data_IF_990570742986
#
_entry.id   IF_990570742986
#
_cell.length_a   1.000
_cell.length_b   1.000
_cell.length_c   1.000
_cell.angle_alpha   90.00
_cell.angle_beta   90.00
_cell.angle_gamma   90.00
#
_symmetry.space_group_name_H-M   'P 1'
#
loop_
_entity.id
_entity.type
_entity.pdbx_description
1 polymer ?
#
# COMPACT_ATOMS: atom_id res chain seq x y z
N UNK A 1 -21.11 -10.96 35.55
CA UNK A 1 -20.51 -11.69 34.33
C UNK A 1 -21.61 -11.23 33.37
N UNK A 2 -22.41 -10.63 33.05
CA UNK A 2 -23.40 -9.70 32.14
C UNK A 2 -22.34 -8.61 31.72
N UNK A 3 -21.92 -7.83 32.80
CA UNK A 3 -20.72 -6.29 32.86
C UNK A 3 -20.04 -6.67 31.96
N UNK A 4 -19.24 -7.63 32.66
CA UNK A 4 -17.58 -7.97 32.43
C UNK A 4 -18.25 -8.38 30.45
N UNK A 5 -18.88 -9.75 29.91
CA UNK A 5 -18.97 -9.44 28.72
C UNK A 5 -19.55 -8.22 27.81
N UNK A 6 -20.42 -7.16 28.58
CA UNK A 6 -20.62 -6.00 27.86
C UNK A 6 -19.48 -5.23 27.68
N UNK A 7 -18.32 -4.98 28.79
CA UNK A 7 -17.10 -4.64 28.48
C UNK A 7 -16.64 -4.95 27.73
N UNK A 8 -16.06 -6.12 27.01
CA UNK A 8 -15.47 -6.84 26.04
C UNK A 8 -15.87 -6.78 25.54
N UNK A 9 -17.37 -7.08 24.90
CA UNK A 9 -18.32 -6.16 23.29
C UNK A 9 -17.55 -4.61 23.37
N UNK A 10 -17.62 -4.03 24.32
CA UNK A 10 -17.30 -2.52 23.71
C UNK A 10 -15.94 -2.39 23.38
N UNK A 11 -15.02 -2.74 24.24
CA UNK A 11 -13.82 -2.51 23.93
C UNK A 11 -13.33 -3.68 22.75
N UNK A 12 -13.91 -4.52 21.97
CA UNK A 12 -13.75 -4.88 20.75
C UNK A 12 -14.42 -4.12 19.60
N UNK A 13 -15.56 -3.63 20.25
CA UNK A 13 -15.98 -2.58 18.81
C UNK A 13 -14.72 -1.48 18.65
N UNK A 14 -14.75 -0.37 19.69
CA UNK A 14 -13.91 0.31 20.14
C UNK A 14 -12.73 -0.07 18.52
N UNK A 15 -11.65 -1.10 19.06
CA UNK A 15 -10.78 -1.40 18.49
C UNK A 15 -10.85 -1.60 17.66
N UNK A 16 -12.41 -2.05 16.76
CA UNK A 16 -12.18 -2.12 15.35
C UNK A 16 -12.84 -1.01 14.67
N UNK A 17 -13.36 -0.07 15.68
CA UNK A 17 -13.60 1.68 15.11
C UNK A 17 -12.41 1.90 14.76
N UNK A 18 -11.26 2.33 15.78
CA UNK A 18 -9.44 2.54 15.72
C UNK A 18 -8.78 2.36 14.59
N UNK A 19 -9.20 0.77 14.43
CA UNK A 19 -8.49 0.32 12.74
C UNK A 19 -9.24 0.96 11.38
N UNK A 20 -10.92 1.24 11.78
CA UNK A 20 -11.27 1.80 10.17
C UNK A 20 -10.86 3.18 10.75
N UNK A 21 -10.97 3.56 11.24
CA UNK A 21 -10.24 5.55 11.42
C UNK A 21 -8.60 5.49 11.27
N UNK A 22 -7.76 4.76 11.25
CA UNK A 22 -6.26 4.68 10.78
C UNK A 22 -6.26 4.51 9.40
N UNK A 23 -7.07 3.88 8.56
CA UNK A 23 -7.36 3.44 7.48
C UNK A 23 -7.82 4.90 6.16
N UNK A 24 -8.80 5.87 6.90
CA UNK A 24 -9.44 6.84 6.28
C UNK A 24 -8.67 8.25 6.58
N UNK A 25 -7.59 7.90 6.78
CA UNK A 25 -6.79 9.42 6.74
C UNK A 25 -5.85 9.63 6.03
N UNK A 26 -5.04 8.69 5.13
CA UNK A 26 -4.21 9.32 4.10
C UNK A 26 -4.79 9.15 2.32
N UNK A 27 -6.16 8.81 2.69
CA UNK A 27 -6.79 9.47 1.01
C UNK A 27 -6.85 10.58 0.82
N UNK A 28 -7.16 11.39 1.42
CA UNK A 28 -7.83 12.57 1.27
C UNK A 28 -6.20 13.77 0.86
N UNK A 29 -5.25 13.72 0.84
CA UNK A 29 -4.05 14.60 0.64
C UNK A 29 -3.63 14.32 -0.78
N UNK A 30 -4.16 13.80 -1.89
CA UNK A 30 -3.20 13.83 -3.29
C UNK A 30 -4.43 14.45 -4.18
N UNK A 31 -5.12 15.46 -4.01
CA UNK A 31 -5.99 16.44 -5.43
C UNK A 31 -5.11 17.59 -5.48
N UNK A 32 -3.80 17.75 -5.26
CA UNK A 32 -3.08 18.71 -6.08
C UNK A 32 -1.61 18.96 -6.29
N UNK A 33 -1.82 18.62 -7.77
CA UNK A 33 -0.69 19.08 -8.53
C UNK A 33 -0.58 19.04 -9.48
N UNK A 34 -0.56 20.64 -10.86
CA UNK A 34 -0.20 20.56 -11.76
C UNK A 34 0.24 19.50 -12.56
N UNK A 35 0.08 19.52 -13.40
CA UNK A 35 1.01 18.72 -14.99
C UNK A 35 2.23 19.53 -14.69
N UNK A 36 3.13 19.29 -14.42
CA UNK A 36 4.59 19.17 -14.58
C UNK A 36 5.37 17.92 -15.06
N UNK A 37 5.45 18.24 -16.30
CA UNK A 37 6.66 16.89 -16.54
C UNK A 37 7.59 16.38 -15.86
N UNK A 38 7.19 15.90 -14.63
CA UNK A 38 8.48 15.60 -13.89
C UNK A 38 8.19 14.11 -13.33
N UNK A 39 8.99 13.47 -14.18
CA UNK A 39 8.19 11.88 -14.08
C UNK A 39 7.91 11.48 -13.10
N UNK A 40 6.28 11.26 -13.09
CA UNK A 40 5.73 10.45 -12.28
C UNK A 40 6.09 9.45 -11.67
N UNK A 41 6.83 8.98 -10.31
CA UNK A 41 7.02 7.75 -10.41
C UNK A 41 6.71 7.42 -9.39
N UNK A 42 6.42 6.15 -8.74
CA UNK A 42 5.31 5.35 -8.26
C UNK A 42 6.10 5.05 -7.13
N UNK A 43 6.27 5.07 -5.66
CA UNK A 43 7.01 4.52 -4.78
C UNK A 43 6.48 3.71 -4.45
N UNK A 44 7.30 2.30 -4.27
CA UNK A 44 6.81 1.42 -3.92
C UNK A 44 6.66 1.14 -2.36
N UNK A 45 7.50 1.25 -1.49
CA UNK A 45 7.73 1.49 0.18
C UNK A 45 6.34 2.48 0.40
N UNK A 46 5.62 3.70 0.02
CA UNK A 46 4.55 4.28 0.91
C UNK A 46 3.73 4.83 -0.33
N UNK A 47 3.20 3.97 -1.70
CA UNK A 47 2.46 4.09 -2.29
C UNK A 47 1.18 3.62 -1.85
N UNK A 48 0.14 4.15 -2.02
CA UNK A 48 -1.52 3.22 -1.83
C UNK A 48 -1.65 2.32 -2.52
N UNK A 49 -2.40 1.21 -2.33
CA UNK A 49 -2.59 0.28 -3.19
C UNK A 49 -3.49 1.58 -4.37
N UNK A 50 -4.29 1.58 -4.47
CA UNK A 50 -4.86 2.54 -5.70
C UNK A 50 -4.19 3.33 -6.30
N UNK A 51 -2.85 3.57 -5.92
CA UNK A 51 -2.01 4.20 -6.73
C UNK A 51 -0.94 3.09 -7.91
N UNK A 52 -0.79 2.21 -7.03
CA UNK A 52 -0.04 1.01 -7.28
C UNK A 52 -1.18 0.42 -8.95
N UNK A 53 -2.35 0.17 -8.56
CA UNK A 53 -3.28 0.07 -9.64
C UNK A 53 -3.26 1.20 -11.17
N UNK A 54 -2.32 1.81 -11.12
CA UNK A 54 -1.95 2.64 -12.32
C UNK A 54 -0.86 1.82 -13.20
N UNK A 55 -0.28 1.09 -12.21
CA UNK A 55 0.72 0.24 -12.97
C UNK A 55 0.14 -0.82 -14.19
N UNK A 56 0.99 -1.01 -15.25
CA UNK A 56 0.51 -1.81 -16.19
C UNK A 56 0.34 -3.41 -15.42
N UNK A 57 -0.44 -4.21 -15.81
CA UNK A 57 -0.97 -5.58 -15.26
C UNK A 57 -1.09 -5.44 -14.24
N UNK A 58 -1.42 -4.33 -13.43
CA UNK A 58 -1.31 -4.93 -11.43
C UNK A 58 -2.92 -4.17 -11.57
N UNK A 59 -3.95 -5.11 -11.19
CA UNK A 59 -4.85 -4.59 -10.54
C UNK A 59 -5.34 -4.02 -9.95
N UNK A 60 -6.27 -4.68 -8.79
CA UNK A 60 -6.99 -4.26 -7.06
C UNK A 60 -6.59 -5.08 -5.89
N UNK A 61 -6.24 -6.51 -6.49
CA UNK A 61 -6.02 -7.62 -5.84
C UNK A 61 -4.45 -8.09 -5.77
N UNK A 62 -3.65 -7.63 -7.06
CA UNK A 62 -2.42 -7.69 -7.32
C UNK A 62 -1.56 -6.47 -6.38
N UNK A 63 -2.35 -5.27 -6.26
CA UNK A 63 -1.87 -3.37 -5.39
C UNK A 63 -2.40 -4.02 -4.33
N UNK A 64 -3.42 -5.05 -3.60
CA UNK A 64 -3.08 -5.07 -2.43
C UNK A 64 -2.38 -6.12 -2.09
N UNK A 65 -2.06 -6.95 -2.64
CA UNK A 65 -0.75 -8.38 -2.42
C UNK A 65 0.57 -6.96 -2.17
N UNK A 66 0.68 -6.08 -2.98
CA UNK A 66 2.20 -5.37 -3.15
C UNK A 66 2.21 -4.86 -1.34
N UNK A 67 1.02 -4.18 -0.94
CA UNK A 67 0.67 -3.46 0.26
C UNK A 67 1.22 -4.74 1.55
N UNK A 68 0.47 -5.59 1.25
CA UNK A 68 0.26 -6.85 2.43
C UNK A 68 1.88 -7.65 2.66
N UNK A 69 2.36 -7.36 1.10
CA UNK A 69 3.76 -8.08 1.24
C UNK A 69 5.14 -7.33 1.95
N UNK A 70 4.70 -5.48 1.71
CA UNK A 70 5.92 -4.77 2.21
C UNK A 70 5.20 -4.59 3.74
N UNK A 71 4.29 -5.11 4.23
CA UNK A 71 3.89 -5.12 5.32
C UNK A 71 4.54 -6.05 6.75
N UNK A 72 4.13 -7.40 5.98
CA UNK A 72 4.57 -8.54 6.13
C UNK A 72 5.85 -8.96 6.04
N UNK A 73 6.34 -8.76 5.07
CA UNK A 73 8.01 -9.01 4.97
C UNK A 73 9.18 -8.24 4.74
N UNK A 74 8.44 -6.80 5.39
CA UNK A 74 9.57 -5.60 5.22
C UNK A 74 8.98 -4.91 4.06
N UNK A 75 10.04 -3.57 3.98
CA UNK A 75 10.11 -2.63 2.91
C UNK A 75 10.74 -3.21 1.50
N UNK A 76 10.67 -3.32 0.19
CA UNK A 76 11.32 -3.39 -0.92
C UNK A 76 12.20 -2.47 -1.11
N UNK A 77 13.86 -3.24 -1.27
CA UNK A 77 14.74 -3.15 -1.28
C UNK A 77 14.91 -2.59 -2.83
N UNK A 78 14.71 -2.97 -3.32
CA UNK A 78 15.02 -2.45 -4.79
C UNK A 78 13.28 -3.36 -6.00
N UNK A 79 13.36 -2.44 -6.99
CA UNK A 79 11.63 -2.61 -7.94
C UNK A 79 12.11 -3.85 -8.46
N UNK A 80 12.91 -5.07 -8.08
CA UNK A 80 13.29 -6.22 -8.54
C UNK A 80 12.60 -7.43 -7.59
N UNK A 81 12.57 -6.76 -6.59
CA UNK A 81 11.88 -7.15 -5.40
C UNK A 81 10.58 -7.27 -4.90
N UNK A 82 9.47 -6.67 -6.04
CA UNK A 82 8.47 -6.99 -6.62
C UNK A 82 7.84 -8.24 -7.00
N UNK A 83 8.92 -9.29 -7.76
CA UNK A 83 8.79 -10.04 -7.99
C UNK A 83 8.49 -11.78 -6.99
N UNK A 84 8.61 -10.79 -5.58
CA UNK A 84 7.92 -12.08 -4.21
C UNK A 84 6.46 -11.71 -4.31
N UNK A 85 5.71 -11.20 -5.18
CA UNK A 85 4.83 -10.49 -4.60
C UNK A 85 4.54 -11.48 -5.68
N UNK A 86 3.21 -12.11 -5.62
CA UNK A 86 2.13 -13.01 -6.21
C UNK A 86 1.77 -12.53 -7.23
N UNK A 87 1.80 -12.99 -8.62
CA UNK A 87 0.99 -12.69 -9.74
C UNK A 87 2.06 -11.57 -10.41
N UNK A 88 3.70 -11.01 -9.69
CA UNK A 88 4.00 -10.29 -10.66
C UNK A 88 5.45 -10.86 -11.14
N UNK A 89 5.12 -10.84 -12.24
CA UNK A 89 6.77 -11.48 -12.78
C UNK A 89 7.48 -10.52 -13.35
N UNK A 90 8.82 -11.13 -14.05
CA UNK A 90 9.78 -9.98 -14.41
C UNK A 90 9.47 -9.66 -15.25
N UNK A 91 8.76 -9.99 -16.33
CA UNK A 91 8.24 -9.62 -17.79
C UNK A 91 6.74 -7.51 -16.92
N UNK A 92 6.37 -7.68 -16.02
CA UNK A 92 5.13 -6.75 -15.47
C UNK A 92 6.52 -5.53 -14.42
N UNK A 93 7.11 -6.54 -14.03
CA UNK A 93 8.70 -5.23 -13.21
C UNK A 93 8.95 -4.56 -14.27
N UNK A 94 9.44 -5.18 -15.77
CA UNK A 94 10.19 -4.42 -16.92
C UNK A 94 9.23 -3.69 -17.04
N UNK A 95 8.07 -3.81 -17.43
CA UNK A 95 6.98 -2.67 -18.03
C UNK A 95 6.83 -1.55 -17.23
N UNK A 96 6.84 -1.55 -16.05
CA UNK A 96 6.86 -0.40 -14.91
C UNK A 96 7.93 0.39 -14.42
N UNK A 97 8.98 -0.28 -14.55
CA UNK A 97 10.67 -0.17 -14.02
C UNK A 97 10.76 1.58 -14.41
N UNK A 98 10.34 1.98 -15.00
CA UNK A 98 10.76 3.60 -15.01
C UNK A 98 9.38 4.54 -15.01
N UNK A 99 8.29 3.90 -13.94
CA UNK A 99 7.37 4.34 -13.51
C UNK A 99 7.57 4.16 -11.68
N UNK A 100 8.66 3.31 -11.57
CA UNK A 100 8.63 2.56 -9.86
C UNK A 100 10.01 3.51 -9.60
N UNK A 101 9.94 3.62 -8.10
CA UNK A 101 11.16 3.73 -7.73
C UNK A 101 10.76 3.04 -6.18
N UNK A 102 11.99 2.76 -5.51
CA UNK A 102 12.10 2.43 -3.99
C UNK A 102 12.38 3.58 -3.35
N UNK A 103 12.11 4.29 -2.51
CA UNK A 103 12.87 5.14 -1.55
C UNK A 103 12.95 4.08 -0.29
N UNK A 104 14.39 4.18 0.28
CA UNK A 104 14.82 4.12 0.74
C UNK A 104 14.76 4.24 2.34
N UNK A 105 13.82 3.74 3.28
CA UNK A 105 13.75 4.47 4.47
C UNK A 105 15.19 4.93 5.42
N UNK A 106 15.59 6.24 5.42
CA UNK A 106 16.96 6.55 6.50
C UNK A 106 16.23 6.00 8.03
N UNK A 107 17.05 5.10 8.12
CA UNK A 107 16.80 5.51 9.72
C UNK A 107 17.38 6.33 10.44
#
# INVERSE_FOLDING_TARGET
WLVVIVSVVVVVLLAVKWQKLRYVDRSEIIVQSGSEDIGYQIDLNSATWVELTQLRDVGPVTAQRIVNSREEAGPFSSIDDLQRVDGIGPKTVEKNRRWLRVSQRRE
#
